data_IF_529088243654
#
_entry.id   IF_529088243654
#
_cell.length_a   1.000
_cell.length_b   1.000
_cell.length_c   1.000
_cell.angle_alpha   90.00
_cell.angle_beta   90.00
_cell.angle_gamma   90.00
#
_symmetry.space_group_name_H-M   'P 1'
#
loop_
_entity.id
_entity.type
_entity.pdbx_description
1 polymer ?
#
# COMPACT_ATOMS: atom_id res chain seq x y z
N UNK A 1 -24.43 -8.34 21.58
CA UNK A 1 -24.31 -6.81 21.49
C UNK A 1 -23.31 -6.57 20.41
N UNK A 2 -24.03 -6.40 19.12
CA UNK A 2 -23.23 -5.85 17.91
C UNK A 2 -22.85 -4.75 18.69
N UNK A 3 -21.21 -4.39 18.69
CA UNK A 3 -20.61 -3.26 18.14
C UNK A 3 -20.77 -2.66 16.96
N UNK A 4 -21.74 -1.52 17.07
CA UNK A 4 -21.66 -0.39 15.73
C UNK A 4 -20.47 -0.13 15.70
N UNK A 5 -19.88 -0.38 14.78
CA UNK A 5 -18.47 0.07 14.05
C UNK A 5 -18.51 1.62 14.07
N UNK A 6 -17.61 2.39 14.96
CA UNK A 6 -17.64 3.68 14.48
C UNK A 6 -16.84 4.19 13.88
N UNK A 7 -16.98 4.18 12.50
CA UNK A 7 -15.94 4.64 11.65
C UNK A 7 -14.77 5.75 11.99
N UNK A 8 -14.00 5.55 12.01
CA UNK A 8 -12.60 6.05 12.37
C UNK A 8 -12.88 7.15 11.95
N UNK A 9 -13.33 8.54 11.72
CA UNK A 9 -13.07 9.69 10.47
C UNK A 9 -11.44 9.90 10.53
N UNK A 10 -10.79 10.01 11.80
CA UNK A 10 -9.46 10.09 11.61
C UNK A 10 -8.86 9.68 11.06
N UNK A 11 -8.87 8.44 10.66
CA UNK A 11 -8.00 7.39 9.70
C UNK A 11 -8.26 7.56 8.45
N UNK A 12 -10.08 8.05 8.22
CA UNK A 12 -9.65 8.26 7.08
C UNK A 12 -9.07 9.93 6.13
N UNK A 13 -9.45 10.71 7.39
CA UNK A 13 -8.19 11.79 7.31
C UNK A 13 -7.27 11.61 7.12
N UNK A 14 -6.42 10.96 8.29
CA UNK A 14 -4.78 10.78 8.04
C UNK A 14 -4.64 10.30 6.44
N UNK A 15 -5.53 9.06 6.01
CA UNK A 15 -4.83 8.65 4.32
C UNK A 15 -5.37 9.23 3.53
N UNK A 16 -6.02 10.30 3.62
CA UNK A 16 -6.27 11.44 2.67
C UNK A 16 -5.24 12.11 2.56
N UNK A 17 -4.37 12.63 3.75
CA UNK A 17 -3.47 13.76 4.05
C UNK A 17 -2.03 12.78 3.59
N UNK A 18 -1.99 11.27 3.80
CA UNK A 18 -0.94 10.28 3.39
C UNK A 18 -0.84 10.27 1.68
N UNK A 19 -2.02 10.22 0.87
CA UNK A 19 -1.94 10.35 -0.65
C UNK A 19 -2.39 11.55 -1.32
N UNK A 20 -2.12 12.60 -0.57
CA UNK A 20 -2.23 14.43 -1.00
C UNK A 20 -0.71 14.26 -0.61
N UNK A 21 -0.10 14.20 0.56
CA UNK A 21 1.43 14.20 0.42
C UNK A 21 2.24 13.85 -0.29
N UNK A 22 1.96 12.62 -0.44
CA UNK A 22 2.17 11.67 -1.30
C UNK A 22 1.78 12.09 -3.24
N UNK A 23 1.13 12.61 -3.21
CA UNK A 23 0.31 13.14 -4.89
C UNK A 23 1.26 14.40 -4.96
N UNK A 24 1.61 15.44 -4.02
CA UNK A 24 2.05 16.88 -4.04
C UNK A 24 3.82 16.43 -4.49
N UNK A 25 4.46 15.82 -3.80
CA UNK A 25 5.85 14.84 -4.15
C UNK A 25 6.02 14.53 -5.20
N UNK A 26 5.12 14.06 -6.17
CA UNK A 26 5.50 13.01 -7.41
C UNK A 26 4.74 13.85 -8.42
N UNK A 27 3.99 15.03 -8.36
CA UNK A 27 3.33 16.04 -9.54
C UNK A 27 4.13 17.07 -9.59
N UNK A 28 5.32 17.38 -8.77
CA UNK A 28 5.86 18.47 -9.52
C UNK A 28 7.41 18.68 -9.32
N UNK A 29 8.18 16.99 -8.90
CA UNK A 29 9.57 16.78 -8.84
C UNK A 29 10.02 18.21 -7.00
N UNK A 30 8.72 18.24 -6.36
CA UNK A 30 9.05 19.01 -5.14
C UNK A 30 9.77 18.72 -4.43
N UNK A 31 10.18 17.47 -4.25
CA UNK A 31 11.18 17.10 -3.56
C UNK A 31 12.08 17.52 -3.45
N UNK A 32 12.73 17.97 -4.94
CA UNK A 32 13.87 18.37 -4.96
C UNK A 32 14.22 19.99 -5.09
N UNK A 33 13.24 20.86 -5.01
CA UNK A 33 13.14 21.58 -4.66
C UNK A 33 13.01 22.97 -3.42
N UNK A 34 11.98 22.13 -2.87
CA UNK A 34 11.53 22.77 -1.57
C UNK A 34 11.57 21.82 -0.55
N UNK A 35 12.42 22.27 0.78
CA UNK A 35 12.73 20.97 1.92
C UNK A 35 11.58 20.91 2.70
N UNK A 36 11.01 22.64 2.77
CA UNK A 36 9.96 22.16 3.84
C UNK A 36 8.62 21.34 3.41
N UNK A 37 8.74 20.98 2.41
CA UNK A 37 7.67 20.16 1.82
C UNK A 37 8.00 18.68 1.43
N UNK A 38 9.32 18.12 1.54
CA UNK A 38 10.35 17.18 1.27
C UNK A 38 10.20 16.51 2.79
N UNK A 39 10.43 17.45 4.26
CA UNK A 39 10.24 17.52 5.42
C UNK A 39 8.55 16.80 6.15
N UNK A 40 7.76 17.18 5.08
CA UNK A 40 6.33 17.28 5.95
C UNK A 40 5.94 16.13 4.73
N UNK A 41 6.38 15.82 3.60
CA UNK A 41 5.76 14.68 2.75
C UNK A 41 6.61 13.02 2.99
N UNK A 42 7.68 13.08 4.11
CA UNK A 42 8.70 12.06 4.07
C UNK A 42 8.31 10.79 4.79
N UNK A 43 7.20 11.30 5.45
CA UNK A 43 6.38 10.25 6.74
C UNK A 43 5.12 9.41 5.54
N UNK A 44 4.76 10.44 4.64
CA UNK A 44 3.70 9.78 4.20
C UNK A 44 3.44 8.03 4.05
N UNK A 45 4.01 7.79 2.96
CA UNK A 45 4.39 6.62 2.33
C UNK A 45 4.31 5.06 3.94
N UNK A 46 5.02 5.61 4.80
CA UNK A 46 5.32 5.10 6.16
C UNK A 46 4.11 4.79 6.85
N UNK A 47 3.33 6.18 7.03
CA UNK A 47 1.73 6.81 7.86
C UNK A 47 0.65 5.58 6.92
N UNK A 48 1.12 5.71 5.38
CA UNK A 48 0.01 5.06 4.75
C UNK A 48 0.04 3.23 4.56
N UNK A 49 1.39 3.20 5.00
CA UNK A 49 1.14 1.56 5.29
C UNK A 49 0.94 1.09 6.37
N UNK A 50 1.41 1.70 7.99
CA UNK A 50 0.84 1.58 8.96
C UNK A 50 -0.59 1.74 9.13
N UNK A 51 -1.60 2.69 8.40
CA UNK A 51 -2.67 2.86 8.36
C UNK A 51 -3.62 1.85 7.58
N UNK A 52 -2.74 1.28 6.51
CA UNK A 52 -3.09 0.30 5.91
C UNK A 52 -3.36 -1.32 6.71
N UNK A 53 -2.31 -1.69 7.27
CA UNK A 53 -1.81 -2.69 8.22
C UNK A 53 -3.04 -2.52 9.46
N UNK A 54 -3.29 -1.46 10.40
CA UNK A 54 -4.37 -0.88 10.98
C UNK A 54 -5.59 -1.72 10.67
N UNK A 55 -5.97 -0.74 9.58
CA UNK A 55 -7.36 -0.79 8.95
C UNK A 55 -7.53 -2.75 8.85
N UNK A 56 -6.55 -2.95 7.62
CA UNK A 56 -6.56 -4.55 7.13
C UNK A 56 -6.71 -5.21 8.27
N UNK A 57 -6.04 -5.17 9.68
CA UNK A 57 -6.25 -6.08 10.27
C UNK A 57 -7.58 -5.96 11.14
N UNK A 58 -8.01 -5.19 11.27
CA UNK A 58 -9.59 -4.66 11.81
C UNK A 58 -10.37 -5.61 11.25
N UNK A 59 -10.20 -5.53 9.45
CA UNK A 59 -10.75 -6.16 8.53
C UNK A 59 -10.84 -7.56 8.49
N UNK A 60 -9.48 -7.85 8.67
CA UNK A 60 -9.70 -10.02 8.67
C UNK A 60 -9.87 -10.01 9.82
N UNK A 61 -9.26 -10.02 10.97
CA UNK A 61 -10.14 -9.36 12.25
C UNK A 61 -11.17 -10.00 12.53
N UNK A 62 -12.29 -9.69 11.57
CA UNK A 62 -13.92 -10.13 12.12
C UNK A 62 -14.25 -10.48 10.75
N UNK A 63 -13.67 -10.87 9.61
CA UNK A 63 -14.33 -11.20 8.57
C UNK A 63 -13.97 -13.08 8.79
N UNK A 64 -15.20 -13.48 8.53
CA UNK A 64 -15.70 -15.23 8.76
C UNK A 64 -15.97 -15.95 7.66
N UNK A 65 -15.69 -15.32 6.35
CA UNK A 65 -15.57 -15.57 4.90
C UNK A 65 -14.41 -16.37 3.92
N UNK A 66 -14.38 -16.74 3.14
CA UNK A 66 -12.86 -17.18 2.20
C UNK A 66 -12.36 -15.67 2.09
N UNK A 67 -10.94 -16.23 2.91
CA UNK A 67 -10.23 -15.12 2.42
C UNK A 67 -9.58 -14.70 0.70
N UNK A 68 -9.94 -15.47 -0.21
CA UNK A 68 -9.19 -15.95 -1.40
C UNK A 68 -10.00 -14.41 -2.00
N UNK A 69 -11.44 -14.72 -1.53
CA UNK A 69 -12.86 -14.29 -2.47
C UNK A 69 -12.66 -12.46 -2.03
N UNK A 70 -12.41 -12.22 -0.69
CA UNK A 70 -12.64 -10.68 -0.41
C UNK A 70 -11.04 -10.23 -0.89
N UNK A 71 -10.16 -10.67 -0.83
CA UNK A 71 -8.74 -10.73 -1.84
C UNK A 71 -8.94 -10.01 -2.86
N UNK A 72 -9.91 -11.03 -3.92
CA UNK A 72 -9.92 -11.20 -5.29
C UNK A 72 -11.01 -9.32 -5.68
N UNK A 73 -12.33 -9.66 -4.60
CA UNK A 73 -12.71 -8.28 -4.30
C UNK A 73 -12.27 -6.72 -4.38
N UNK A 74 -11.61 -6.92 -3.27
CA UNK A 74 -10.64 -5.73 -2.96
C UNK A 74 -9.85 -5.52 -3.67
N UNK A 75 -8.98 -6.53 -4.93
CA UNK A 75 -8.32 -6.36 -6.05
C UNK A 75 -9.19 -5.56 -6.70
N UNK A 76 -9.65 -6.30 -6.89
CA UNK A 76 -10.63 -5.44 -8.43
C UNK A 76 -11.06 -4.30 -8.10
N UNK A 77 -11.34 -3.43 -7.05
CA UNK A 77 -12.10 -2.50 -6.66
C UNK A 77 -10.77 -1.63 -6.70
N UNK A 78 -9.23 -1.80 -7.03
CA UNK A 78 -8.06 -1.12 -7.17
C UNK A 78 -7.44 -1.18 -8.80
N UNK A 79 -7.25 -2.68 -9.21
CA UNK A 79 -7.33 -3.16 -10.49
C UNK A 79 -8.10 -2.06 -11.56
N UNK A 80 -9.51 -1.94 -11.18
CA UNK A 80 -10.53 -1.25 -12.69
C UNK A 80 -9.93 0.53 -12.49
N UNK A 81 -10.07 0.99 -11.75
CA UNK A 81 -9.72 2.66 -11.66
C UNK A 81 -8.19 2.63 -12.15
N UNK A 82 -6.85 1.83 -11.66
CA UNK A 82 -5.95 1.30 -12.29
C UNK A 82 -5.83 1.72 -13.93
N UNK A 83 -6.54 0.61 -14.18
CA UNK A 83 -6.51 -0.07 -15.55
C UNK A 83 -7.09 1.30 -16.69
N UNK A 84 -7.67 2.05 -15.88
CA UNK A 84 -9.01 2.85 -16.61
C UNK A 84 -8.02 4.12 -16.73
N UNK A 85 -7.45 4.39 -15.81
CA UNK A 85 -6.72 5.75 -15.87
C UNK A 85 -5.52 5.36 -16.39
N UNK A 86 -4.92 3.88 -16.78
CA UNK A 86 -3.58 4.07 -17.48
C UNK A 86 -4.43 4.24 -18.45
N UNK A 87 -5.11 3.39 -19.26
CA UNK A 87 -5.74 3.93 -20.74
C UNK A 87 -6.07 5.38 -20.95
N UNK A 88 -6.98 5.87 -20.16
CA UNK A 88 -6.47 7.50 -20.39
C UNK A 88 -5.73 7.99 -20.77
N UNK A 89 -4.61 7.32 -19.59
CA UNK A 89 -3.19 8.14 -19.51
C UNK A 89 -2.47 8.11 -21.38
N UNK A 90 -2.48 6.50 -21.59
CA UNK A 90 -2.12 6.17 -23.19
C UNK A 90 -2.26 6.78 -23.45
N UNK A 91 -4.31 7.24 -24.32
CA UNK A 91 -4.29 8.06 -25.34
C UNK A 91 -3.70 9.30 -25.26
N UNK A 92 -3.72 9.77 -24.28
CA UNK A 92 -3.50 11.41 -23.73
C UNK A 92 -2.20 11.59 -23.80
N UNK A 93 -1.17 10.54 -24.15
CA UNK A 93 -0.08 10.57 -23.76
C UNK A 93 0.10 10.44 -25.27
N UNK A 94 0.11 9.09 -25.63
CA UNK A 94 0.35 8.76 -27.80
C UNK A 94 -0.17 9.98 -28.52
N UNK A 95 -1.49 10.62 -28.40
CA UNK A 95 -2.86 10.27 -29.21
C UNK A 95 -3.40 9.96 -29.87
N UNK A 96 -2.77 8.24 -29.69
CA UNK A 96 -3.54 7.17 -30.31
C UNK A 96 -3.37 6.32 -28.93
N UNK A 97 -4.21 5.02 -29.39
CA UNK A 97 -3.64 4.14 -28.60
C UNK A 97 -3.07 2.47 -29.04
N UNK A 98 -1.78 2.53 -28.49
CA UNK A 98 -1.36 1.52 -28.66
C UNK A 98 -1.05 0.99 -27.75
N UNK A 99 -1.11 -0.72 -28.26
CA UNK A 99 -1.68 -1.86 -27.37
C UNK A 99 -0.40 -2.23 -26.66
N UNK A 100 0.82 -2.25 -27.00
CA UNK A 100 2.48 -2.48 -26.50
C UNK A 100 2.11 -1.60 -25.70
N UNK A 101 2.79 -0.58 -25.63
CA UNK A 101 2.81 0.95 -24.46
C UNK A 101 1.70 0.37 -23.42
N UNK A 102 0.72 0.73 -24.06
CA UNK A 102 -0.41 0.40 -22.73
C UNK A 102 -0.07 -0.92 -21.59
N UNK A 103 0.04 -2.01 -22.53
CA UNK A 103 0.78 -3.51 -21.58
C UNK A 103 1.84 -2.85 -20.77
N UNK A 104 2.68 -2.22 -21.30
CA UNK A 104 4.01 -1.94 -20.57
C UNK A 104 3.91 -0.91 -19.87
N UNK A 105 2.79 0.19 -19.91
CA UNK A 105 2.40 0.83 -18.81
C UNK A 105 1.98 0.56 -17.40
N UNK A 106 0.94 -0.60 -17.86
CA UNK A 106 0.32 -1.49 -17.09
C UNK A 106 0.97 -2.57 -16.12
N UNK A 107 2.36 -3.30 -16.60
CA UNK A 107 2.49 -3.98 -16.10
C UNK A 107 3.99 -3.29 -15.15
N UNK A 108 4.55 -2.50 -15.93
CA UNK A 108 5.27 -1.84 -15.02
C UNK A 108 5.01 -0.55 -13.80
N UNK A 109 3.87 -0.49 -14.05
CA UNK A 109 3.16 0.90 -13.34
C UNK A 109 3.85 2.25 -13.55
N UNK A 110 4.47 2.13 -14.40
CA UNK A 110 4.85 3.57 -14.74
C UNK A 110 4.38 4.29 -16.08
N UNK A 111 2.98 3.96 -15.98
CA UNK A 111 2.26 5.01 -17.05
C UNK A 111 3.12 7.13 -16.29
N UNK A 112 2.60 6.57 -15.00
CA UNK A 112 3.07 7.67 -14.12
C UNK A 112 3.78 7.53 -12.70
N UNK A 113 4.36 8.89 -12.26
CA UNK A 113 5.06 8.53 -11.19
C UNK A 113 4.14 8.43 -10.29
N UNK A 114 2.97 9.04 -9.53
CA UNK A 114 2.09 8.59 -9.04
C UNK A 114 1.56 7.73 -8.63
N UNK A 115 1.59 6.33 -9.85
CA UNK A 115 0.70 5.05 -10.41
C UNK A 115 1.96 3.87 -9.31
N UNK A 116 3.08 4.10 -9.05
CA UNK A 116 3.90 2.94 -8.44
C UNK A 116 3.21 3.00 -6.91
N UNK A 117 2.17 4.15 -6.38
CA UNK A 117 1.68 3.52 -4.89
C UNK A 117 0.23 2.23 -5.33
N UNK A 118 -0.45 2.19 -6.52
CA UNK A 118 -1.34 1.02 -6.71
C UNK A 118 -0.15 -0.30 -6.64
N UNK A 119 0.59 -0.03 -7.06
CA UNK A 119 1.76 -1.56 -7.24
C UNK A 119 1.85 -1.81 -5.48
N UNK A 120 2.34 -0.83 -4.46
CA UNK A 120 2.57 -0.55 -3.58
C UNK A 120 1.00 -1.23 -2.21
N UNK A 121 0.14 -0.71 -3.12
CA UNK A 121 -1.42 -0.96 -2.28
C UNK A 121 -1.60 -2.46 -2.65
N UNK A 122 -1.36 -3.04 -3.76
CA UNK A 122 -1.77 -4.43 -3.97
C UNK A 122 -0.35 -5.25 -3.62
N UNK A 123 0.69 -4.87 -3.19
CA UNK A 123 1.56 -6.36 -2.45
C UNK A 123 1.22 -5.40 -0.85
N UNK A 124 0.55 -4.68 -0.41
CA UNK A 124 0.00 -4.74 0.94
C UNK A 124 -1.27 -5.57 0.97
N UNK A 125 -1.91 -5.52 0.15
CA UNK A 125 -3.07 -6.19 0.33
C UNK A 125 -2.95 -7.36 0.60
N UNK A 126 -1.77 -8.00 -0.28
CA UNK A 126 -1.60 -9.82 -0.50
C UNK A 126 -0.80 -10.08 0.90
N UNK A 127 -0.13 -8.93 1.64
CA UNK A 127 0.65 -9.65 2.80
C UNK A 127 -0.05 -9.43 4.38
N UNK A 128 -1.26 -8.42 4.00
CA UNK A 128 -2.25 -7.94 5.47
C UNK A 128 -2.50 -9.68 5.88
N UNK A 129 -3.66 -10.29 5.01
CA UNK A 129 -4.02 -11.75 5.40
C UNK A 129 -3.22 -12.34 6.26
N UNK A 130 -1.80 -12.07 5.84
CA UNK A 130 -0.90 -13.40 5.86
C UNK A 130 -0.58 -13.02 7.43
N UNK A 131 -0.07 -11.68 7.46
CA UNK A 131 0.09 -10.82 8.96
C UNK A 131 -0.81 -11.01 9.98
N UNK A 132 -2.16 -10.46 9.58
CA UNK A 132 -3.54 -11.02 9.90
C UNK A 132 -3.39 -12.66 11.04
N UNK A 133 -3.17 -13.27 9.93
CA UNK A 133 -2.73 -14.36 10.61
C UNK A 133 -2.22 -15.24 11.75
N UNK A 134 -0.81 -14.55 11.65
CA UNK A 134 0.00 -14.53 12.17
C UNK A 134 -0.09 -14.07 13.75
N UNK A 135 -0.59 -12.63 13.89
CA UNK A 135 -1.04 -12.12 14.80
C UNK A 135 -2.16 -12.64 15.66
N UNK A 136 -3.38 -13.29 15.21
CA UNK A 136 -3.96 -14.56 15.99
C UNK A 136 -3.93 -15.57 16.72
N UNK A 137 -2.82 -16.36 15.53
CA UNK A 137 -2.60 -17.75 16.19
C UNK A 137 -1.29 -17.36 17.40
N UNK A 138 -0.63 -15.91 17.58
CA UNK A 138 0.37 -15.37 18.57
C UNK A 138 -0.58 -15.25 19.55
N UNK A 139 -1.56 -14.47 19.29
CA UNK A 139 -2.27 -13.50 20.71
C UNK A 139 -3.07 -14.67 21.61
N UNK A 140 -3.55 -15.61 20.98
CA UNK A 140 -4.46 -16.93 21.94
C UNK A 140 -3.50 -17.57 22.64
N UNK A 141 -2.31 -18.08 22.92
CA UNK A 141 -1.79 -19.12 23.41
C UNK A 141 -0.38 -18.75 24.54
N UNK A 142 -0.38 -19.03 25.76
CA UNK A 142 0.78 -19.04 26.94
C UNK A 142 2.00 -19.07 25.83
N UNK A 143 2.77 -18.17 25.86
CA UNK A 143 4.14 -17.98 24.98
C UNK A 143 3.73 -17.05 24.02
N UNK A 144 2.59 -16.61 23.61
CA UNK A 144 1.92 -15.56 22.50
C UNK A 144 3.10 -14.55 22.02
N UNK A 145 3.37 -13.82 23.28
CA UNK A 145 4.52 -12.43 23.48
C UNK A 145 5.87 -13.19 22.26
N UNK A 146 6.33 -14.28 22.68
CA UNK A 146 7.86 -14.68 21.89
C UNK A 146 7.43 -14.74 20.76
N UNK A 147 6.40 -15.06 20.15
CA UNK A 147 6.31 -15.77 18.95
C UNK A 147 5.56 -14.32 18.20
N UNK A 148 5.23 -13.74 18.80
CA UNK A 148 4.80 -12.18 18.09
C UNK A 148 6.54 -11.48 18.02
N UNK A 149 7.54 -11.55 19.25
CA UNK A 149 8.51 -10.88 18.95
C UNK A 149 9.48 -12.05 17.81
N UNK A 150 9.12 -12.77 17.87
CA UNK A 150 9.38 -14.06 16.79
C UNK A 150 9.34 -13.20 14.93
N UNK A 151 7.94 -13.30 15.23
CA UNK A 151 7.35 -12.96 13.79
C UNK A 151 7.88 -11.26 13.31
N UNK A 152 7.78 -9.99 14.63
CA UNK A 152 8.50 -9.09 14.40
C UNK A 152 10.17 -8.91 14.03
N UNK A 153 11.08 -9.64 14.85
CA UNK A 153 12.41 -10.02 14.24
C UNK A 153 12.40 -10.37 12.81
N UNK A 154 11.65 -11.45 12.63
CA UNK A 154 11.71 -12.11 11.47
C UNK A 154 11.10 -11.29 10.15
N UNK A 155 10.28 -10.29 10.16
CA UNK A 155 9.72 -9.17 9.20
C UNK A 155 10.79 -7.91 9.45
N UNK A 156 11.72 -7.49 10.65
CA UNK A 156 12.38 -6.96 10.62
C UNK A 156 13.88 -7.16 9.20
N UNK A 157 14.46 -8.10 9.88
CA UNK A 157 15.32 -9.00 9.23
C UNK A 157 15.14 -8.92 7.23
N UNK A 158 14.07 -9.63 7.31
CA UNK A 158 13.49 -9.67 5.76
C UNK A 158 12.95 -8.04 5.22
N UNK A 159 12.78 -7.42 6.19
CA UNK A 159 12.97 -6.02 5.53
C UNK A 159 14.13 -5.35 5.01
N UNK A 160 15.00 -5.32 5.94
CA UNK A 160 16.19 -5.55 5.46
C UNK A 160 16.96 -5.69 5.14
N UNK A 161 16.91 -6.97 4.39
CA UNK A 161 17.50 -7.94 3.26
C UNK A 161 16.70 -7.39 2.10
N UNK A 162 15.61 -7.55 2.00
CA UNK A 162 14.72 -6.78 0.64
C UNK A 162 15.12 -5.46 0.33
N UNK A 163 15.55 -4.24 1.49
CA UNK A 163 15.70 -3.22 1.00
C UNK A 163 17.35 -3.02 0.48
N UNK A 164 17.92 -3.85 1.00
CA UNK A 164 19.30 -3.90 0.29
C UNK A 164 19.89 -4.45 -0.84
N UNK A 165 18.93 -5.40 -1.03
CA UNK A 165 18.82 -6.41 -2.31
C UNK A 165 17.99 -6.50 -3.72
N UNK A 166 17.61 -5.14 -3.27
CA UNK A 166 16.41 -5.02 -4.23
C UNK A 166 16.08 -3.09 -4.51
N UNK A 167 15.98 -3.09 -5.69
CA UNK A 167 15.11 -1.33 -6.07
C UNK A 167 14.51 -0.83 -5.64
N UNK A 168 14.10 -1.42 -4.01
CA UNK A 168 12.73 -0.83 -3.45
C UNK A 168 12.78 0.61 -2.84
N UNK A 169 14.18 1.31 -2.64
CA UNK A 169 14.90 2.40 -1.79
C UNK A 169 14.74 3.04 -3.36
N UNK A 170 15.09 2.82 -4.86
CA UNK A 170 14.83 3.45 -5.85
C UNK A 170 13.70 3.55 -6.22
N UNK A 171 12.72 2.56 -6.23
CA UNK A 171 11.25 2.82 -6.66
C UNK A 171 10.04 3.31 -5.37
N UNK A 172 10.59 3.31 -4.40
CA UNK A 172 9.70 4.08 -3.12
C UNK A 172 10.06 5.26 -2.69
N UNK A 173 11.44 5.76 -2.76
CA UNK A 173 11.78 6.53 -2.24
C UNK A 173 12.14 6.49 -0.41
N UNK A 174 12.74 6.16 0.02
CA UNK A 174 12.94 5.45 1.22
C UNK A 174 12.66 4.81 2.53
N UNK A 175 13.42 4.44 3.35
CA UNK A 175 13.55 3.37 4.64
C UNK A 175 12.81 3.85 5.41
#
# INVERSE_FOLDING_TARGET
MEQEVQRSYWIDAAKLVAILGVLVDHTQNVLYSNHRIADCSYYSVGLFIFLMGVTGYGSYSRYRGSIPEKLKKNFWKIARPYLVATFIFSIAQDGQFIFLAFWKRLLYFNASAPFYYVALYLQLMVVIPVFAALLRMTSTKKGGIFLEMLVFGATVVLSAWTTNHSNILDIYGGG
#
